data_IF_364289692973
#
_entry.id   IF_364289692973
#
_cell.length_a   1.000
_cell.length_b   1.000
_cell.length_c   1.000
_cell.angle_alpha   90.00
_cell.angle_beta   90.00
_cell.angle_gamma   90.00
#
_symmetry.space_group_name_H-M   'P 1'
#
loop_
_entity.id
_entity.type
_entity.pdbx_description
1 polymer ?
#
# COMPACT_ATOMS: atom_id res chain seq x y z
N UNK A 1 -18.86 14.78 -40.84
CA UNK A 1 -19.24 13.81 -39.34
C UNK A 1 -17.36 13.37 -39.00
N UNK A 2 -16.41 13.71 -39.72
CA UNK A 2 -15.16 12.55 -39.74
C UNK A 2 -13.72 13.81 -38.74
N UNK A 3 -14.43 15.29 -38.84
CA UNK A 3 -13.35 16.50 -37.99
C UNK A 3 -13.81 16.25 -36.56
N UNK A 4 -15.30 16.12 -36.09
CA UNK A 4 -15.43 15.92 -34.83
C UNK A 4 -15.09 14.48 -34.12
N UNK A 5 -14.86 13.34 -34.43
CA UNK A 5 -14.49 12.53 -33.96
C UNK A 5 -12.94 12.00 -34.14
N UNK A 6 -12.08 13.13 -34.57
CA UNK A 6 -10.97 13.12 -34.29
C UNK A 6 -10.29 14.48 -33.19
N UNK A 7 -11.33 14.93 -33.34
CA UNK A 7 -10.98 16.09 -32.00
C UNK A 7 -11.53 15.39 -30.53
N UNK A 8 -12.28 14.58 -30.44
CA UNK A 8 -12.41 13.59 -29.59
C UNK A 8 -12.00 12.60 -29.04
N UNK A 9 -10.86 12.10 -29.90
CA UNK A 9 -9.76 11.44 -29.86
C UNK A 9 -8.14 12.18 -28.92
N UNK A 10 -8.19 13.23 -30.03
CA UNK A 10 -7.00 14.34 -29.30
C UNK A 10 -7.53 14.68 -27.81
N UNK A 11 -8.82 14.73 -27.58
CA UNK A 11 -8.86 15.34 -26.14
C UNK A 11 -8.67 14.09 -25.11
N UNK A 12 -8.96 13.14 -25.62
CA UNK A 12 -9.14 11.66 -24.34
C UNK A 12 -7.20 11.26 -24.29
N UNK A 13 -6.94 11.51 -25.70
CA UNK A 13 -4.99 11.84 -25.71
C UNK A 13 -4.79 12.55 -24.55
N UNK A 14 -5.34 13.77 -24.30
CA UNK A 14 -4.75 15.24 -24.04
C UNK A 14 -5.32 15.21 -22.60
N UNK A 15 -6.42 14.29 -22.13
CA UNK A 15 -6.06 14.18 -20.82
C UNK A 15 -6.46 13.02 -20.07
N UNK A 16 -5.75 12.05 -20.74
CA UNK A 16 -4.09 10.69 -20.18
C UNK A 16 -2.92 12.08 -19.75
N UNK A 17 -3.10 12.56 -18.19
CA UNK A 17 -1.92 12.26 -18.05
C UNK A 17 -1.28 11.18 -18.13
N UNK A 18 -0.39 10.59 -19.31
CA UNK A 18 0.34 9.46 -19.16
C UNK A 18 0.83 10.04 -17.91
N UNK A 19 0.92 9.48 -16.54
CA UNK A 19 1.52 9.27 -15.60
C UNK A 19 2.96 9.07 -16.06
N UNK A 20 3.71 10.37 -16.00
CA UNK A 20 5.01 10.33 -16.33
C UNK A 20 6.08 9.76 -15.37
N UNK A 21 6.11 8.47 -15.70
CA UNK A 21 6.95 7.17 -14.43
C UNK A 21 7.91 8.03 -13.69
N UNK A 22 7.77 8.41 -12.17
CA UNK A 22 8.39 9.34 -11.32
C UNK A 22 9.31 8.38 -10.89
N UNK A 23 10.79 8.77 -10.56
CA UNK A 23 12.07 8.49 -10.14
C UNK A 23 12.28 8.52 -9.03
N UNK A 24 12.62 8.37 -7.87
CA UNK A 24 13.63 8.13 -6.59
C UNK A 24 14.48 9.32 -6.92
N UNK A 25 15.16 9.33 -8.62
CA UNK A 25 16.55 10.12 -8.48
C UNK A 25 15.91 11.98 -8.63
N UNK A 26 14.64 12.02 -9.11
CA UNK A 26 13.58 13.43 -9.05
C UNK A 26 13.73 14.51 -7.64
N UNK A 27 13.78 13.09 -7.08
CA UNK A 27 13.71 13.21 -5.32
C UNK A 27 15.02 13.78 -4.76
N UNK A 28 16.36 13.56 -5.27
CA UNK A 28 17.23 13.45 -4.33
C UNK A 28 17.72 14.78 -4.35
N UNK A 29 18.48 15.25 -3.53
CA UNK A 29 18.90 16.81 -3.58
C UNK A 29 20.14 16.36 -2.27
N UNK A 30 21.49 17.30 -2.69
CA UNK A 30 22.55 17.09 -2.26
C UNK A 30 22.33 17.03 -0.32
N UNK A 31 22.48 16.22 -0.09
CA UNK A 31 22.12 16.12 1.51
C UNK A 31 22.22 14.91 1.88
N UNK A 32 22.32 14.39 3.54
CA UNK A 32 22.37 13.01 3.60
C UNK A 32 21.11 12.69 4.26
N UNK A 33 21.25 11.62 4.04
CA UNK A 33 19.65 11.08 3.45
C UNK A 33 19.01 9.97 5.00
N UNK A 34 18.65 9.61 5.72
CA UNK A 34 17.99 8.61 6.85
C UNK A 34 17.38 7.54 6.10
N UNK A 35 16.50 7.70 4.81
CA UNK A 35 15.77 6.92 4.47
C UNK A 35 15.41 7.07 2.97
N UNK A 36 15.03 6.54 2.38
CA UNK A 36 14.16 6.52 0.73
C UNK A 36 12.87 5.17 1.36
N UNK A 37 11.68 6.15 1.51
CA UNK A 37 10.17 4.84 1.20
C UNK A 37 9.94 5.25 -0.15
N UNK A 38 9.63 3.88 -0.62
CA UNK A 38 8.64 4.01 -2.14
C UNK A 38 7.40 3.11 -1.88
N UNK A 39 6.41 3.31 -2.65
CA UNK A 39 5.19 2.30 -2.70
C UNK A 39 5.04 2.51 -4.45
N UNK A 40 4.09 1.41 -4.31
CA UNK A 40 3.29 1.43 -5.98
C UNK A 40 2.61 0.12 -6.11
N UNK A 41 1.55 0.38 -6.75
CA UNK A 41 0.64 -0.42 -7.51
C UNK A 41 0.30 -1.20 -8.66
N UNK A 42 0.60 -2.20 -9.08
CA UNK A 42 0.54 -3.07 -9.99
C UNK A 42 -0.94 -3.66 -10.23
N UNK A 43 -1.17 -3.19 -11.47
CA UNK A 43 -2.65 -3.29 -12.50
C UNK A 43 -2.33 -4.44 -12.45
N UNK A 44 -1.30 -5.14 -13.35
CA UNK A 44 -1.19 -6.40 -13.97
C UNK A 44 -1.42 -7.49 -13.03
N UNK A 45 -0.70 -7.67 -12.16
CA UNK A 45 -0.51 -8.77 -11.17
C UNK A 45 1.15 -8.97 -11.24
N UNK A 46 1.87 -8.07 -11.66
CA UNK A 46 3.20 -8.20 -12.41
C UNK A 46 3.48 -7.46 -11.52
N UNK A 47 5.47 -7.97 -10.63
CA UNK A 47 6.60 -7.18 -10.28
C UNK A 47 6.99 -5.70 -10.71
N UNK A 48 7.60 -5.01 -10.24
CA UNK A 48 7.96 -3.54 -10.19
C UNK A 48 9.29 -4.50 -11.18
N UNK A 49 9.51 -4.07 -12.53
CA UNK A 49 11.23 -4.08 -12.78
C UNK A 49 11.81 -3.34 -12.51
N UNK A 50 11.58 -2.02 -11.92
CA UNK A 50 12.49 -1.43 -11.82
C UNK A 50 11.92 -0.66 -10.51
N UNK A 51 12.18 -0.85 -9.26
CA UNK A 51 11.10 -0.12 -7.73
C UNK A 51 11.46 1.11 -7.40
N UNK A 52 12.85 1.56 -8.06
CA UNK A 52 13.68 3.00 -7.81
C UNK A 52 13.14 3.65 -9.35
N UNK A 53 12.76 3.28 -10.37
CA UNK A 53 11.83 4.34 -11.40
C UNK A 53 11.04 3.72 -12.83
N UNK A 54 9.70 3.44 -12.17
CA UNK A 54 8.62 2.63 -12.01
C UNK A 54 7.43 3.96 -12.40
N UNK A 55 6.29 3.00 -13.84
CA UNK A 55 5.10 3.88 -13.59
C UNK A 55 4.52 3.80 -12.38
N UNK A 56 4.25 2.68 -11.77
CA UNK A 56 3.33 2.14 -11.03
C UNK A 56 3.40 2.72 -9.51
N UNK A 57 4.86 3.52 -9.70
CA UNK A 57 4.98 4.27 -8.28
C UNK A 57 4.25 5.55 -7.56
N UNK A 58 3.36 5.04 -6.90
CA UNK A 58 1.97 6.37 -6.34
C UNK A 58 2.85 7.44 -5.11
N UNK A 59 3.70 6.78 -4.38
CA UNK A 59 4.07 7.35 -3.18
C UNK A 59 6.06 7.29 -3.33
N UNK A 60 6.43 8.41 -3.18
CA UNK A 60 7.94 8.35 -2.80
C UNK A 60 8.07 9.70 -1.35
N UNK A 61 8.82 9.22 -0.51
CA UNK A 61 9.19 9.95 0.63
C UNK A 61 10.72 9.62 1.57
N UNK A 62 11.50 10.69 0.69
CA UNK A 62 12.72 11.14 1.35
C UNK A 62 12.87 11.67 2.34
N UNK A 63 13.08 10.95 3.35
CA UNK A 63 13.91 12.03 4.64
C UNK A 63 15.70 12.02 4.39
N UNK A 64 15.56 13.60 4.96
CA UNK A 64 17.15 14.14 4.86
C UNK A 64 16.89 14.38 6.33
N UNK A 65 18.47 14.39 6.64
CA UNK A 65 18.73 15.34 7.76
C UNK A 65 18.38 16.40 8.15
N UNK A 66 17.99 17.42 9.07
CA UNK A 66 17.63 18.41 9.77
C UNK A 66 17.76 19.09 11.02
N UNK A 67 17.52 18.54 11.70
CA UNK A 67 17.47 18.66 12.86
C UNK A 67 17.42 17.20 14.17
N UNK A 68 17.89 17.62 15.57
CA UNK A 68 17.67 16.35 16.62
C UNK A 68 16.28 15.82 16.58
N UNK A 69 15.12 16.61 16.34
CA UNK A 69 13.55 16.35 16.65
C UNK A 69 12.79 15.63 15.38
N UNK A 70 13.21 16.66 13.84
CA UNK A 70 12.81 16.60 13.16
C UNK A 70 13.67 16.08 11.34
N UNK A 71 13.11 15.47 10.36
CA UNK A 71 13.34 15.02 9.37
C UNK A 71 13.08 16.31 8.33
N UNK A 72 13.77 16.65 7.47
CA UNK A 72 13.65 17.05 5.99
C UNK A 72 12.88 16.78 5.27
N UNK A 73 11.83 16.13 4.66
CA UNK A 73 11.24 15.23 3.64
C UNK A 73 11.09 16.05 2.42
N UNK A 74 10.65 15.19 1.26
CA UNK A 74 10.87 15.29 -0.15
C UNK A 74 10.21 14.36 -0.31
N UNK A 75 8.82 14.24 -0.75
CA UNK A 75 7.86 13.27 -1.39
C UNK A 75 7.14 13.09 -2.39
N UNK A 76 6.66 12.54 -3.20
CA UNK A 76 5.89 12.41 -4.29
C UNK A 76 4.78 11.90 -3.68
N UNK A 77 3.82 12.43 -4.33
CA UNK A 77 2.42 12.02 -3.67
C UNK A 77 0.60 12.79 -4.72
N UNK A 78 0.23 11.91 -5.39
CA UNK A 78 -0.79 12.48 -6.07
C UNK A 78 -0.58 13.77 -7.04
N UNK A 79 0.90 12.80 -7.69
CA UNK A 79 1.32 13.28 -9.44
C UNK A 79 2.11 14.28 -9.13
N UNK A 80 2.71 14.65 -7.43
CA UNK A 80 3.57 16.11 -7.56
C UNK A 80 4.18 16.05 -6.33
N UNK A 81 5.89 16.79 -6.39
CA UNK A 81 6.98 16.58 -5.52
C UNK A 81 5.76 17.78 -4.58
N UNK A 82 6.21 17.40 -2.82
CA UNK A 82 5.81 18.16 -2.16
C UNK A 82 7.27 18.32 -1.15
N UNK A 83 7.70 19.25 0.19
CA UNK A 83 8.35 18.79 1.23
C UNK A 83 7.45 19.45 2.38
N UNK A 84 8.13 19.27 3.10
CA UNK A 84 7.46 19.11 4.87
C UNK A 84 8.13 18.40 5.62
N UNK A 85 8.18 18.89 7.40
CA UNK A 85 8.54 18.43 8.15
C UNK A 85 8.38 17.21 9.03
N UNK A 86 8.50 16.45 9.44
CA UNK A 86 8.06 15.06 10.05
C UNK A 86 9.32 14.56 11.17
N UNK A 87 8.13 14.33 12.10
CA UNK A 87 8.98 13.44 13.44
C UNK A 87 10.42 12.67 13.20
N UNK A 88 11.01 13.16 13.50
CA UNK A 88 12.16 11.79 13.42
C UNK A 88 12.24 10.65 14.23
N UNK A 89 11.87 9.45 14.01
CA UNK A 89 11.70 8.20 14.55
C UNK A 89 13.12 7.48 14.74
N UNK A 90 13.20 7.02 16.20
CA UNK A 90 14.74 6.38 16.46
C UNK A 90 15.46 7.02 16.42
N UNK A 91 16.60 6.59 15.84
CA UNK A 91 17.80 7.18 15.57
C UNK A 91 18.57 6.46 14.48
N UNK A 92 17.85 6.76 13.32
CA UNK A 92 18.50 6.53 12.02
C UNK A 92 19.80 6.66 11.24
N UNK A 93 20.80 6.02 10.86
CA UNK A 93 22.29 6.50 10.81
C UNK A 93 21.87 6.95 9.27
N UNK A 94 22.60 8.52 8.73
CA UNK A 94 22.27 8.81 7.60
C UNK A 94 23.47 7.97 6.80
N UNK A 95 23.14 8.47 5.67
CA UNK A 95 23.73 7.88 4.32
C UNK A 95 23.71 8.97 3.17
N UNK A 96 24.61 8.38 2.11
CA UNK A 96 24.23 8.92 0.66
C UNK A 96 24.02 8.16 -0.20
N UNK A 97 22.93 8.41 -0.92
CA UNK A 97 22.22 7.46 -2.18
C UNK A 97 23.77 6.46 -2.82
N UNK A 98 24.67 7.09 -3.20
CA UNK A 98 25.75 6.66 -3.84
C UNK A 98 26.69 5.87 -2.42
N UNK A 99 26.38 5.60 -1.55
CA UNK A 99 27.27 4.69 -0.33
C UNK A 99 26.20 3.07 -0.89
N UNK A 100 25.15 3.01 -1.96
CA UNK A 100 24.42 2.43 -2.06
C UNK A 100 25.07 1.29 -4.13
N UNK A 101 25.72 0.50 -4.36
CA UNK A 101 25.66 0.46 -5.60
C UNK A 101 24.20 -0.50 -5.64
N UNK A 102 23.43 0.63 -6.16
CA UNK A 102 21.80 -0.09 -6.73
C UNK A 102 21.84 -0.58 -7.76
N UNK A 103 22.66 -0.60 -8.72
CA UNK A 103 23.33 -1.48 -9.90
C UNK A 103 23.12 -2.71 -9.67
N UNK A 104 23.93 -2.95 -9.18
CA UNK A 104 24.26 -4.17 -8.17
C UNK A 104 22.93 -4.99 -7.63
N UNK A 105 21.78 -4.71 -6.69
CA UNK A 105 21.06 -4.46 -5.81
C UNK A 105 19.86 -4.71 -6.82
N UNK A 106 19.78 -4.19 -8.38
CA UNK A 106 18.52 -4.23 -8.98
C UNK A 106 18.55 -5.64 -9.78
N UNK A 107 19.85 -5.53 -10.40
CA UNK A 107 20.28 -7.14 -11.19
C UNK A 107 20.16 -8.19 -10.32
N UNK A 108 20.04 -8.26 -9.02
CA UNK A 108 20.25 -9.33 -7.93
C UNK A 108 18.23 -9.46 -7.82
N UNK A 109 18.00 -8.87 -7.64
CA UNK A 109 16.73 -8.46 -7.90
C UNK A 109 15.51 -8.85 -8.72
N UNK A 110 15.70 -8.03 -10.30
CA UNK A 110 15.52 -8.79 -11.33
C UNK A 110 16.04 -10.12 -11.27
N UNK A 111 17.06 -10.90 -11.78
CA UNK A 111 17.24 -12.38 -11.37
C UNK A 111 16.33 -13.04 -10.57
N UNK A 112 15.78 -12.34 -9.21
CA UNK A 112 15.10 -12.88 -8.39
C UNK A 112 13.86 -13.55 -9.20
N UNK A 113 13.27 -12.14 -9.75
CA UNK A 113 11.95 -11.80 -10.46
C UNK A 113 11.81 -13.12 -11.57
N UNK A 114 12.82 -13.20 -12.32
CA UNK A 114 13.23 -14.20 -13.43
C UNK A 114 12.86 -15.62 -12.94
N UNK A 115 13.72 -16.03 -12.18
CA UNK A 115 14.42 -17.54 -12.13
C UNK A 115 13.89 -17.83 -10.85
N UNK A 116 13.80 -17.14 -9.28
CA UNK A 116 13.24 -17.12 -8.15
C UNK A 116 11.68 -17.26 -8.09
N UNK A 117 10.82 -16.47 -8.02
CA UNK A 117 9.22 -16.49 -7.85
C UNK A 117 8.92 -17.33 -8.89
N UNK A 118 8.79 -17.25 -10.40
CA UNK A 118 7.85 -18.07 -10.89
C UNK A 118 8.24 -19.84 -10.40
N UNK A 119 8.94 -20.26 -9.64
CA UNK A 119 9.28 -21.30 -8.81
C UNK A 119 8.94 -21.99 -7.19
N UNK A 120 8.05 -20.14 -7.14
CA UNK A 120 7.85 -20.72 -5.51
C UNK A 120 6.27 -21.29 -5.41
N UNK A 121 6.35 -22.00 -4.07
CA UNK A 121 5.18 -22.61 -4.18
C UNK A 121 4.98 -22.95 -2.87
N UNK A 122 3.56 -22.84 -2.39
CA UNK A 122 3.05 -22.91 -0.88
C UNK A 122 1.78 -24.02 -0.87
N UNK A 123 1.45 -24.06 0.90
CA UNK A 123 0.28 -24.89 0.89
C UNK A 123 -0.41 -23.88 1.63
N UNK A 124 -1.76 -23.60 1.55
CA UNK A 124 -2.65 -23.52 2.04
C UNK A 124 -4.34 -23.77 3.01
N UNK A 125 -4.47 -24.02 3.41
CA UNK A 125 -6.26 -24.55 3.46
C UNK A 125 -6.76 -24.02 2.96
N UNK A 126 -7.22 -23.24 1.51
CA UNK A 126 -7.77 -23.70 0.35
C UNK A 126 -7.03 -23.17 -0.71
N UNK A 127 -6.89 -24.07 -1.42
CA UNK A 127 -6.10 -23.68 -2.56
C UNK A 127 -4.93 -23.61 -2.70
N UNK A 128 -4.06 -24.51 -3.41
CA UNK A 128 -2.31 -24.55 -3.41
C UNK A 128 -2.16 -23.73 -4.40
N UNK A 129 -0.98 -22.31 -4.36
CA UNK A 129 -0.34 -21.69 -5.28
C UNK A 129 0.79 -22.77 -6.26
N UNK A 130 -0.23 -22.20 -7.39
CA UNK A 130 0.26 -23.25 -8.80
C UNK A 130 1.57 -22.12 -8.68
N UNK A 131 2.38 -23.04 -9.68
CA UNK A 131 3.58 -22.55 -10.12
C UNK A 131 3.35 -21.25 -10.69
N UNK A 132 4.36 -20.24 -10.65
CA UNK A 132 4.34 -19.01 -11.19
C UNK A 132 3.31 -18.30 -10.49
N UNK A 133 2.32 -18.53 -9.20
CA UNK A 133 1.23 -17.63 -8.38
C UNK A 133 2.24 -16.18 -8.63
N UNK A 134 3.12 -16.06 -7.52
CA UNK A 134 3.83 -15.11 -7.37
C UNK A 134 4.25 -14.11 -8.21
N UNK A 135 4.67 -14.08 -9.38
CA UNK A 135 5.02 -13.56 -10.34
C UNK A 135 3.93 -13.07 -10.99
N UNK A 136 2.85 -13.31 -11.24
CA UNK A 136 1.52 -12.91 -11.64
C UNK A 136 0.13 -12.51 -10.86
N UNK A 137 0.72 -12.67 -9.47
CA UNK A 137 -0.81 -11.98 -8.63
C UNK A 137 0.01 -10.55 -7.41
N UNK A 138 1.08 -10.39 -7.84
CA UNK A 138 1.84 -8.85 -7.17
C UNK A 138 0.44 -7.68 -7.21
N UNK A 139 0.17 -7.04 -6.55
CA UNK A 139 -0.95 -6.26 -6.46
C UNK A 139 -0.34 -4.93 -5.78
N UNK A 140 0.48 -4.84 -4.98
CA UNK A 140 1.26 -4.03 -4.26
C UNK A 140 2.72 -4.37 -3.72
N UNK A 141 3.43 -3.28 -4.05
CA UNK A 141 5.08 -3.42 -3.71
C UNK A 141 5.54 -1.90 -2.81
N UNK A 142 6.33 -2.42 -2.11
CA UNK A 142 7.05 -1.36 -1.38
C UNK A 142 8.67 -1.71 -1.32
N UNK A 143 9.75 -0.36 -1.38
CA UNK A 143 10.79 -0.31 -1.38
C UNK A 143 11.30 0.50 -0.34
N UNK A 144 12.14 0.28 0.62
CA UNK A 144 12.68 0.63 1.58
C UNK A 144 14.63 0.56 1.41
N UNK A 145 14.71 1.70 1.69
CA UNK A 145 16.66 1.99 1.92
C UNK A 145 16.87 2.84 2.90
N UNK A 146 17.59 2.11 3.92
CA UNK A 146 18.55 2.94 4.85
C UNK A 146 19.89 2.89 4.72
N UNK A 147 20.61 3.65 5.71
CA UNK A 147 22.16 3.62 5.57
C UNK A 147 22.71 1.56 5.51
N UNK A 148 22.22 0.91 5.73
CA UNK A 148 22.57 -0.40 5.71
C UNK A 148 21.38 -1.81 5.08
N UNK A 149 20.21 -1.71 4.80
CA UNK A 149 19.54 -2.10 4.23
C UNK A 149 18.99 -1.37 3.07
N UNK A 150 18.41 -2.30 1.96
CA UNK A 150 17.85 -1.93 0.80
C UNK A 150 16.44 -3.20 1.02
N UNK A 151 15.02 -3.23 1.53
CA UNK A 151 14.42 -4.27 1.42
C UNK A 151 13.19 -3.58 0.66
N UNK A 152 12.64 -4.39 -0.56
CA UNK A 152 11.71 -4.79 -1.65
C UNK A 152 10.66 -6.27 -0.78
N UNK A 153 9.45 -5.30 -0.51
CA UNK A 153 8.21 -5.66 -0.26
C UNK A 153 7.51 -6.21 -1.70
N UNK A 154 6.90 -7.62 -2.10
CA UNK A 154 5.85 -7.91 -2.37
C UNK A 154 4.65 -8.11 -1.72
N UNK A 155 4.06 -7.99 -2.17
CA UNK A 155 2.26 -8.11 -1.64
C UNK A 155 1.13 -8.62 -2.67
N UNK A 156 0.51 -9.76 -2.14
CA UNK A 156 0.01 -10.28 -3.15
C UNK A 156 -1.87 -9.68 -3.29
N UNK A 157 -2.69 -10.14 -4.39
CA UNK A 157 -4.03 -9.10 -4.20
C UNK A 157 -5.06 -10.18 -3.49
N UNK A 158 -4.63 -11.33 -2.70
CA UNK A 158 -5.30 -12.28 -2.22
C UNK A 158 -6.02 -11.75 -0.05
N UNK A 159 -4.90 -10.94 0.24
CA UNK A 159 -5.06 -10.24 1.25
C UNK A 159 -5.22 -9.07 1.56
N UNK A 160 -4.79 -8.26 -0.11
CA UNK A 160 -4.76 -6.74 -0.10
C UNK A 160 -6.73 -6.31 0.39
N UNK A 161 -6.45 -5.32 1.54
CA UNK A 161 -7.54 -4.47 1.81
C UNK A 161 -8.35 -5.29 2.83
N UNK A 162 -8.52 -6.38 2.76
CA UNK A 162 -9.33 -7.69 4.11
C UNK A 162 -8.60 -7.24 5.33
N UNK A 163 -7.73 -6.79 5.67
CA UNK A 163 -7.31 -6.80 6.87
C UNK A 163 -6.87 -8.14 7.90
N UNK A 164 -7.50 -8.96 6.99
CA UNK A 164 -7.96 -10.12 8.03
C UNK A 164 -6.85 -11.10 7.64
N UNK A 165 -5.45 -10.58 6.73
CA UNK A 165 -4.50 -11.49 6.64
C UNK A 165 -3.40 -10.41 5.88
N UNK A 166 -2.28 -11.26 5.84
CA UNK A 166 -1.19 -10.78 5.08
C UNK A 166 -0.17 -11.53 4.02
N UNK A 167 -0.02 -11.30 3.14
CA UNK A 167 0.70 -12.24 2.48
C UNK A 167 1.32 -11.55 1.48
N UNK A 168 2.85 -11.99 1.71
CA UNK A 168 4.19 -11.07 0.74
C UNK A 168 5.05 -11.74 1.24
N UNK A 169 6.41 -11.31 -0.16
CA UNK A 169 7.69 -11.82 0.06
C UNK A 169 8.24 -10.73 -0.27
N UNK A 170 9.72 -11.00 0.65
CA UNK A 170 10.59 -10.25 0.91
C UNK A 170 12.27 -10.22 -0.45
N UNK A 171 12.73 -9.17 -0.62
CA UNK A 171 14.06 -9.60 -1.05
C UNK A 171 14.69 -8.33 -0.43
N UNK A 172 15.70 -8.73 0.23
CA UNK A 172 16.70 -7.69 1.44
C UNK A 172 17.80 -8.20 0.70
N UNK A 173 18.56 -6.61 0.42
CA UNK A 173 19.69 -6.06 0.50
C UNK A 173 20.55 -5.59 1.99
N UNK A 174 21.51 -6.58 2.40
CA UNK A 174 22.29 -5.70 3.18
C UNK A 174 23.65 -5.34 2.84
N UNK A 175 24.05 -4.34 3.69
CA UNK A 175 25.61 -3.74 3.16
C UNK A 175 26.68 -3.43 4.39
N UNK A 176 27.65 -4.18 4.74
CA UNK A 176 28.76 -4.43 5.48
C UNK A 176 29.69 -3.48 4.57
N UNK A 177 30.43 -2.43 4.85
CA UNK A 177 31.10 -1.48 4.09
C UNK A 177 30.50 -1.12 2.81
N UNK A 178 31.53 -1.68 1.87
CA UNK A 178 31.37 -1.93 0.61
C UNK A 178 30.99 -3.12 -0.04
N UNK A 179 30.68 -4.08 0.94
CA UNK A 179 30.26 -5.23 0.47
C UNK A 179 28.38 -5.40 0.45
N UNK A 180 27.94 -5.97 -1.09
CA UNK A 180 26.47 -5.92 -0.54
C UNK A 180 26.07 -7.57 -0.71
N UNK A 181 25.37 -8.05 0.11
CA UNK A 181 24.62 -9.53 0.24
C UNK A 181 23.32 -9.19 0.05
N UNK A 182 22.63 -10.07 -1.03
CA UNK A 182 20.96 -10.09 -1.54
C UNK A 182 20.64 -11.11 -1.16
N UNK A 183 19.11 -11.13 -0.55
CA UNK A 183 18.53 -12.69 -0.44
C UNK A 183 17.10 -12.41 -1.04
N UNK A 184 16.32 -13.33 -0.96
CA UNK A 184 15.12 -13.58 -1.48
C UNK A 184 14.41 -14.28 -0.30
N UNK A 185 13.58 -13.76 0.90
CA UNK A 185 12.54 -14.61 1.68
C UNK A 185 12.20 -15.25 0.62
N UNK A 186 11.14 -16.54 2.22
CA UNK A 186 10.43 -17.23 1.82
C UNK A 186 9.15 -16.75 1.81
N UNK A 187 8.23 -16.66 1.24
CA UNK A 187 6.78 -16.33 1.35
C UNK A 187 6.13 -15.98 2.81
N UNK A 188 5.67 -15.45 3.21
CA UNK A 188 4.75 -15.19 4.35
C UNK A 188 3.52 -15.08 4.04
N UNK A 189 2.57 -16.09 4.86
CA UNK A 189 1.09 -16.04 5.05
C UNK A 189 0.79 -16.12 6.55
N UNK A 190 -0.13 -14.85 7.06
CA UNK A 190 -0.63 -14.38 8.40
C UNK A 190 -2.19 -14.46 8.31
N UNK A 191 -2.66 -15.39 9.05
CA UNK A 191 -4.33 -14.78 9.05
C UNK A 191 -4.26 -14.40 10.70
N UNK A 192 -5.60 -13.16 10.48
CA UNK A 192 -5.39 -12.35 11.63
C UNK A 192 -6.73 -12.81 12.64
N UNK A 193 -6.86 -13.53 13.26
CA UNK A 193 -8.49 -13.74 13.84
C UNK A 193 -8.38 -13.07 14.68
N UNK A 194 -10.12 -12.59 14.57
CA UNK A 194 -10.64 -11.59 15.47
C UNK A 194 -10.61 -10.07 14.89
N UNK A 195 -9.93 -9.63 14.04
CA UNK A 195 -9.94 -8.66 13.18
C UNK A 195 -11.48 -8.02 12.81
N UNK A 196 -11.87 -7.33 12.80
CA UNK A 196 -12.95 -6.71 12.60
C UNK A 196 -13.46 -6.23 10.70
N UNK A 197 -13.98 -6.72 9.89
CA UNK A 197 -13.86 -6.48 8.68
C UNK A 197 -13.54 -4.87 8.49
N UNK A 198 -12.75 -4.09 7.55
CA UNK A 198 -12.77 -3.35 7.43
C UNK A 198 -13.50 -2.47 6.61
N UNK A 199 -14.63 -2.02 6.37
CA UNK A 199 -15.80 -1.49 5.58
C UNK A 199 -17.13 -1.75 5.89
N UNK A 200 -17.50 -2.55 7.32
CA UNK A 200 -19.00 -2.37 7.69
C UNK A 200 -18.51 -1.21 8.52
N UNK A 201 -19.78 -0.25 8.53
CA UNK A 201 -19.97 1.26 9.23
C UNK A 201 -20.49 0.30 10.40
N UNK A 202 -20.59 0.77 11.37
CA UNK A 202 -21.17 -0.03 13.09
C UNK A 202 -22.74 -0.09 12.33
N UNK A 203 -23.14 -1.59 12.15
CA UNK A 203 -24.64 -2.30 12.65
C UNK A 203 -24.73 -1.64 13.95
N UNK A 204 -25.64 -0.18 14.17
CA UNK A 204 -26.17 0.01 15.33
C UNK A 204 -26.91 -2.09 15.95
N UNK A 205 -26.31 -2.11 16.47
CA UNK A 205 -26.76 -3.16 17.33
C UNK A 205 -27.81 -2.21 18.27
N UNK A 206 -29.24 -2.40 17.46
CA UNK A 206 -30.59 -2.06 18.20
C UNK A 206 -30.51 -3.29 19.36
N UNK A 207 -29.50 -2.67 20.69
CA UNK A 207 -30.23 -3.33 22.14
C UNK A 207 -31.87 -3.02 22.00
N UNK A 208 -32.23 -4.23 22.23
CA UNK A 208 -33.51 -4.17 22.41
C UNK A 208 -33.60 -3.74 23.72
N UNK A 209 -33.13 -2.38 24.51
CA UNK A 209 -33.20 -2.01 26.08
C UNK A 209 -34.66 -1.46 25.74
N UNK A 210 -35.88 -2.19 26.29
CA UNK A 210 -36.92 -1.15 26.56
C UNK A 210 -36.03 -0.55 28.03
N UNK A 211 -36.75 0.73 28.31
CA UNK A 211 -36.59 1.17 28.83
C UNK A 211 -37.68 2.68 28.78
N UNK A 212 -38.86 2.65 28.92
CA UNK A 212 -39.83 3.58 28.91
C UNK A 212 -40.04 4.63 27.76
N UNK A 213 -41.47 5.32 28.13
CA UNK A 213 -42.41 5.07 29.23
C UNK A 213 -43.59 5.14 28.37
N UNK A 214 -43.43 3.87 27.00
CA UNK A 214 -45.12 3.85 26.58
C UNK A 214 -46.33 2.81 27.57
N UNK A 215 -45.97 2.87 28.40
CA UNK A 215 -46.97 1.82 29.47
C UNK A 215 -48.08 2.78 30.80
N UNK A 216 -48.08 4.13 29.98
CA UNK A 216 -49.33 4.76 30.78
C UNK A 216 -49.62 5.73 29.79
N UNK A 217 -50.18 5.36 28.79
CA UNK A 217 -50.82 6.14 28.03
C UNK A 217 -52.02 5.15 27.27
N UNK A 218 -51.72 3.84 28.02
CA UNK A 218 -52.93 2.95 27.76
C UNK A 218 -54.13 2.58 28.53
N UNK A 219 -53.89 3.56 29.83
CA UNK A 219 -55.36 3.36 30.89
C UNK A 219 -55.82 4.78 30.96
N UNK A 220 -55.98 6.04 30.28
CA UNK A 220 -56.43 7.30 30.16
C UNK A 220 -57.79 7.13 28.69
N UNK A 221 -57.69 5.96 28.03
CA UNK A 221 -58.62 6.42 26.76
C UNK A 221 -59.42 4.97 26.82
N UNK A 222 -59.27 4.46 27.25
CA UNK A 222 -60.79 3.27 27.47
C UNK A 222 -62.48 3.78 28.03
N UNK A 223 -62.52 4.48 28.22
CA UNK A 223 -64.27 5.25 28.63
C UNK A 223 -64.33 5.89 27.70
N UNK A 224 -63.61 6.11 26.44
CA UNK A 224 -64.37 7.35 25.91
C UNK A 224 -64.83 6.59 24.26
N UNK A 225 -64.40 5.49 24.04
CA UNK A 225 -65.40 4.94 22.36
C UNK A 225 -66.54 3.61 22.65
N UNK A 226 -66.72 3.21 23.40
CA UNK A 226 -67.80 2.83 23.78
C UNK A 226 -69.65 3.37 23.44
N UNK A 227 -69.33 4.82 23.19
CA UNK A 227 -70.56 5.29 23.00
C UNK A 227 -70.82 5.85 21.52
N UNK A 228 -71.24 5.02 20.32
CA UNK A 228 -71.99 5.52 19.09
C UNK A 228 -72.07 4.34 18.64
N UNK A 229 -73.38 3.41 19.04
CA UNK A 229 -73.99 2.26 18.24
C UNK A 229 -75.18 3.20 18.23
N UNK A 230 -75.46 2.80 16.78
CA UNK A 230 -77.30 3.62 16.71
C UNK A 230 -77.53 4.84 15.58
N UNK A 231 -77.65 5.37 14.72
CA UNK A 231 -78.88 5.42 14.14
C UNK A 231 -78.59 4.66 12.48
#
# INVERSE_FOLDING_TARGET
>A
MRKRALFLIFVLFASSSFASAVSVWEGLIDKPIYYVNIEGYSLTGVPPWNPFNDSSITWINIGYEYNETYTFNKYYEGGKWKEGFFLKHGNPKPFNITDWNLSKVLKEYQWGVVNYLPNITGKFPAGEWKKGYWNSSISRWSAVITSNQVKITLNTFACEGSGECDEYITFKCHRNDDNVTCTWGKPVFKMYPGRPPIGTPPQTTEKNKICGPALLVGLVLVPLLIKQKKR
#
